data_IF_677002555973
#
_entry.id   IF_677002555973
#
_cell.length_a   1.000
_cell.length_b   1.000
_cell.length_c   1.000
_cell.angle_alpha   90.00
_cell.angle_beta   90.00
_cell.angle_gamma   90.00
#
_symmetry.space_group_name_H-M   'P 1'
#
loop_
_entity.id
_entity.type
_entity.pdbx_description
1 polymer ?
#
# COMPACT_ATOMS: atom_id res chain seq x y z
N UNK A 1 12.40 20.26 26.99
CA UNK A 1 13.28 18.50 27.66
C UNK A 1 13.34 17.41 26.65
N UNK A 2 14.02 16.80 25.85
CA UNK A 2 13.42 15.74 24.49
C UNK A 2 14.25 14.63 25.20
N UNK A 3 13.16 13.67 25.31
CA UNK A 3 13.61 12.24 26.13
C UNK A 3 13.84 11.33 24.89
N UNK A 4 14.95 10.56 24.76
CA UNK A 4 15.44 9.93 23.51
C UNK A 4 15.48 8.47 23.91
N UNK A 5 14.63 7.39 23.26
CA UNK A 5 14.39 6.29 23.53
C UNK A 5 14.71 5.53 22.67
N UNK A 6 15.92 4.22 22.65
CA UNK A 6 15.99 3.60 21.81
C UNK A 6 15.22 2.39 22.13
N UNK A 7 14.32 2.07 21.17
CA UNK A 7 13.23 0.74 20.79
C UNK A 7 14.12 0.15 19.88
N UNK A 8 14.10 -1.64 20.74
CA UNK A 8 14.58 -3.02 19.74
C UNK A 8 13.47 -3.13 18.14
N UNK A 9 12.33 -2.38 18.70
CA UNK A 9 11.54 -2.67 17.44
C UNK A 9 11.22 -1.19 16.57
N UNK A 10 11.46 -0.23 17.06
CA UNK A 10 11.52 1.28 16.98
C UNK A 10 12.18 2.16 16.16
N UNK A 11 13.78 1.77 16.51
CA UNK A 11 14.73 2.35 16.00
C UNK A 11 14.89 3.70 17.12
N UNK A 12 15.00 5.05 16.23
CA UNK A 12 15.35 5.77 17.77
C UNK A 12 13.87 6.80 17.30
N UNK A 13 13.54 7.05 18.91
CA UNK A 13 12.51 7.90 18.95
C UNK A 13 12.91 9.17 19.71
N UNK A 14 12.45 10.00 19.71
CA UNK A 14 12.56 11.56 20.25
C UNK A 14 11.22 11.91 20.03
N UNK A 15 10.96 11.98 21.67
CA UNK A 15 10.02 12.77 21.94
C UNK A 15 10.43 14.72 22.50
N UNK A 16 9.04 15.38 21.69
CA UNK A 16 9.37 16.39 22.35
C UNK A 16 8.03 17.29 23.01
N UNK A 17 8.04 17.68 24.15
CA UNK A 17 7.15 17.71 25.16
C UNK A 17 6.78 19.09 24.91
N UNK A 18 7.50 20.12 24.05
CA UNK A 18 6.78 21.34 23.87
C UNK A 18 5.36 21.34 22.97
N UNK A 19 5.73 20.40 21.66
CA UNK A 19 4.65 20.65 20.73
C UNK A 19 3.98 19.19 20.46
N UNK A 20 4.04 18.05 21.31
CA UNK A 20 3.74 16.75 21.67
C UNK A 20 3.66 16.08 20.42
N UNK A 21 5.01 16.32 19.75
CA UNK A 21 5.35 15.59 18.49
C UNK A 21 6.37 14.41 18.77
N UNK A 22 6.27 13.19 18.73
CA UNK A 22 7.09 12.23 18.40
C UNK A 22 7.75 12.35 17.01
N UNK A 23 9.15 12.11 16.84
CA UNK A 23 10.22 11.57 15.74
C UNK A 23 10.22 9.86 15.88
N UNK A 24 10.07 9.56 14.50
CA UNK A 24 10.49 8.06 14.96
C UNK A 24 11.25 8.08 13.01
N UNK A 25 12.71 7.66 14.09
CA UNK A 25 13.91 7.26 12.30
C UNK A 25 13.55 8.71 11.48
N UNK A 26 13.41 9.87 11.82
CA UNK A 26 13.18 11.03 11.23
C UNK A 26 12.09 11.68 10.67
N UNK A 27 10.70 10.55 10.82
CA UNK A 27 9.49 11.01 10.50
C UNK A 27 8.93 12.13 11.68
N UNK A 28 7.99 12.80 11.57
CA UNK A 28 7.72 13.51 12.74
C UNK A 28 5.80 12.96 12.75
N UNK A 29 5.45 12.83 14.04
CA UNK A 29 3.87 12.27 13.89
C UNK A 29 3.65 13.39 15.15
N UNK A 30 2.28 14.33 14.84
CA UNK A 30 1.85 15.22 15.75
C UNK A 30 0.86 14.59 16.22
N UNK A 31 0.59 14.18 18.16
CA UNK A 31 -0.09 13.81 18.80
C UNK A 31 -1.22 14.61 19.52
N UNK A 32 -1.72 15.38 18.41
CA UNK A 32 -2.61 16.42 18.78
C UNK A 32 -4.00 15.97 19.38
N UNK A 33 -4.27 14.76 19.74
CA UNK A 33 -5.35 13.69 20.05
C UNK A 33 -5.93 13.90 21.20
N UNK A 34 -5.28 13.63 22.07
CA UNK A 34 -5.85 14.01 23.24
C UNK A 34 -6.28 15.16 24.15
N UNK A 35 -7.90 15.08 24.48
CA UNK A 35 -8.49 16.31 25.01
C UNK A 35 -7.92 16.53 26.00
N UNK A 36 -7.65 18.05 25.89
CA UNK A 36 -7.57 18.49 26.69
C UNK A 36 -8.03 17.83 28.37
N UNK A 37 -9.44 17.94 28.66
CA UNK A 37 -10.10 17.13 29.80
C UNK A 37 -9.44 15.84 30.19
N UNK A 38 -9.14 14.87 29.44
CA UNK A 38 -8.43 13.43 29.38
C UNK A 38 -6.86 13.53 29.95
N UNK A 39 -6.19 14.67 29.18
CA UNK A 39 -4.95 14.94 29.45
C UNK A 39 -4.90 15.45 31.18
N UNK A 40 -5.51 16.16 31.93
CA UNK A 40 -5.44 16.53 33.10
C UNK A 40 -5.90 15.71 33.69
N UNK A 41 -6.33 14.73 33.57
CA UNK A 41 -6.55 13.19 34.65
C UNK A 41 -5.38 12.60 33.66
N UNK A 42 -4.47 12.20 33.27
CA UNK A 42 -3.93 11.56 33.09
C UNK A 42 -2.13 12.37 33.84
N UNK A 43 -1.77 11.31 34.68
CA UNK A 43 -0.37 11.12 34.66
C UNK A 43 0.56 11.41 33.97
N UNK A 44 1.99 11.51 33.35
CA UNK A 44 3.32 11.72 32.73
C UNK A 44 3.23 10.26 32.52
N UNK A 45 3.36 9.62 32.92
CA UNK A 45 3.45 8.04 32.56
C UNK A 45 2.51 7.19 31.77
N UNK A 46 1.10 8.03 31.71
CA UNK A 46 -0.15 7.33 31.32
C UNK A 46 -0.26 7.98 29.89
N UNK A 47 -0.10 9.16 29.97
CA UNK A 47 -0.09 10.27 29.16
C UNK A 47 1.22 9.79 27.89
N UNK A 48 2.55 9.25 28.37
CA UNK A 48 3.60 8.27 27.49
C UNK A 48 3.04 7.62 26.95
N UNK A 49 2.36 6.04 27.52
CA UNK A 49 1.77 5.18 27.21
C UNK A 49 0.71 5.05 26.08
N UNK A 50 -0.14 6.60 26.26
CA UNK A 50 -1.42 6.34 25.40
C UNK A 50 -0.86 6.67 24.31
N UNK A 51 0.06 8.00 23.89
CA UNK A 51 1.03 8.30 22.68
C UNK A 51 1.44 7.16 22.14
N UNK A 52 2.12 6.16 22.64
CA UNK A 52 3.03 5.27 21.99
C UNK A 52 2.07 4.30 21.74
N UNK A 53 0.61 3.84 22.06
CA UNK A 53 -0.11 3.13 21.49
C UNK A 53 -1.00 3.48 20.47
N UNK A 54 -1.70 5.20 20.42
CA UNK A 54 -1.65 5.76 19.16
C UNK A 54 -0.72 5.63 17.93
N UNK A 55 0.91 5.93 18.54
CA UNK A 55 1.54 5.68 16.98
C UNK A 55 1.33 4.63 16.51
N UNK A 56 1.36 3.31 17.73
CA UNK A 56 1.36 2.16 17.27
C UNK A 56 -0.15 1.69 15.84
N UNK A 57 -1.06 2.26 16.76
CA UNK A 57 -2.65 2.36 16.09
C UNK A 57 -2.20 2.84 14.28
N UNK A 58 -1.61 4.12 13.96
CA UNK A 58 -1.39 4.72 12.59
C UNK A 58 -0.34 3.94 12.00
N UNK A 59 0.67 3.43 12.72
CA UNK A 59 1.67 2.54 11.91
C UNK A 59 1.30 1.79 11.20
N UNK A 60 0.41 0.60 12.41
CA UNK A 60 -0.56 -0.46 11.98
C UNK A 60 -1.53 0.07 10.18
N UNK A 61 -2.53 1.39 10.49
CA UNK A 61 -3.32 1.70 9.43
C UNK A 61 -2.42 1.63 7.69
N UNK A 62 -1.22 2.56 8.19
CA UNK A 62 -0.33 2.87 7.31
C UNK A 62 0.24 1.74 6.84
N UNK A 63 0.46 -0.01 7.77
CA UNK A 63 0.82 -0.90 6.71
C UNK A 63 -0.36 -1.50 6.49
N UNK A 64 -1.77 -1.01 6.55
CA UNK A 64 -3.05 -2.03 5.89
C UNK A 64 -2.87 -1.14 4.46
N UNK A 65 -2.50 0.26 4.86
CA UNK A 65 -2.96 0.47 3.70
C UNK A 65 -1.66 0.05 2.45
N UNK A 66 -0.77 0.32 2.44
CA UNK A 66 0.22 -0.52 2.22
C UNK A 66 0.26 -1.58 1.00
N UNK A 67 -0.12 -2.83 2.04
CA UNK A 67 -0.94 -3.84 1.88
C UNK A 67 -1.78 -3.62 0.29
N UNK A 68 -3.12 -2.98 1.18
CA UNK A 68 -4.34 -2.59 0.28
C UNK A 68 -3.75 -1.71 -1.30
N UNK A 69 -2.79 -0.91 -1.15
CA UNK A 69 -2.10 -0.61 -2.42
C UNK A 69 -1.48 -1.48 -3.17
N UNK A 70 -0.83 -2.38 -2.82
CA UNK A 70 0.24 -3.66 -3.26
C UNK A 70 -0.49 -4.12 -4.08
N UNK A 71 -1.98 -5.07 -3.20
CA UNK A 71 -3.27 -6.36 -4.06
C UNK A 71 -4.32 -5.30 -4.88
N UNK A 72 -4.27 -4.27 -5.12
CA UNK A 72 -4.69 -3.15 -6.25
C UNK A 72 -3.80 -3.53 -7.09
N UNK A 73 -2.76 -2.63 -6.99
CA UNK A 73 -1.78 -3.04 -8.41
C UNK A 73 -1.59 -4.20 -8.76
N UNK A 74 -1.37 -5.44 -8.21
CA UNK A 74 -1.04 -6.75 -8.31
C UNK A 74 -2.16 -7.51 -9.47
N UNK A 75 -3.67 -6.86 -8.84
CA UNK A 75 -4.98 -7.14 -9.80
C UNK A 75 -4.84 -6.56 -10.87
N UNK A 76 -4.50 -5.42 -11.02
CA UNK A 76 -4.11 -4.50 -12.62
C UNK A 76 -2.95 -4.96 -13.26
N UNK A 77 -2.20 -5.59 -12.93
CA UNK A 77 -1.34 -6.48 -13.71
C UNK A 77 -1.72 -7.46 -14.20
N UNK A 78 -2.38 -8.56 -13.53
CA UNK A 78 -3.53 -9.27 -13.77
C UNK A 78 -4.04 -9.12 -15.05
N UNK A 79 -5.15 -8.14 -14.78
CA UNK A 79 -6.11 -7.14 -15.55
C UNK A 79 -5.09 -6.93 -16.89
N UNK A 80 -4.34 -6.46 -16.88
CA UNK A 80 -3.48 -5.97 -17.96
C UNK A 80 -2.69 -7.05 -19.09
N UNK A 81 -2.59 -8.12 -18.62
CA UNK A 81 -1.73 -9.52 -18.75
C UNK A 81 -2.82 -10.29 -19.64
N UNK A 82 -4.05 -9.61 -18.92
CA UNK A 82 -5.94 -10.99 -19.80
C UNK A 82 -5.71 -10.14 -20.69
N UNK A 83 -6.29 -9.33 -20.54
CA UNK A 83 -6.24 -8.08 -21.63
C UNK A 83 -5.05 -8.51 -23.21
N UNK A 84 -4.00 -8.33 -23.04
CA UNK A 84 -3.05 -8.38 -23.76
C UNK A 84 -2.91 -10.12 -24.72
N UNK A 85 -3.39 -11.10 -23.40
CA UNK A 85 -3.21 -12.58 -23.83
C UNK A 85 -4.96 -12.26 -24.55
N UNK A 86 -5.66 -11.92 -24.70
CA UNK A 86 -7.14 -11.66 -25.14
C UNK A 86 -6.87 -11.13 -26.52
N UNK A 87 -5.92 -10.13 -26.71
CA UNK A 87 -5.74 -9.62 -28.10
C UNK A 87 -4.68 -10.62 -28.87
N UNK A 88 -3.74 -11.30 -28.56
CA UNK A 88 -2.78 -12.28 -28.67
C UNK A 88 -3.74 -13.20 -29.66
N UNK A 89 -4.53 -13.79 -28.76
CA UNK A 89 -5.64 -15.28 -28.99
C UNK A 89 -6.39 -14.49 -30.03
N UNK A 90 -6.92 -13.32 -30.25
CA UNK A 90 -7.86 -12.82 -31.04
C UNK A 90 -7.00 -12.30 -32.57
N UNK A 91 -5.81 -12.09 -32.49
CA UNK A 91 -4.89 -11.94 -33.55
C UNK A 91 -4.80 -13.31 -33.99
N UNK A 92 -4.43 -14.10 -33.45
CA UNK A 92 -4.02 -15.79 -34.13
C UNK A 92 -5.50 -16.16 -34.76
N UNK A 93 -6.62 -16.23 -34.47
CA UNK A 93 -7.71 -16.86 -35.05
C UNK A 93 -8.13 -16.22 -36.19
N UNK A 94 -7.88 -14.90 -36.56
CA UNK A 94 -7.85 -14.07 -37.73
C UNK A 94 -6.60 -14.21 -38.62
N UNK A 95 -5.72 -14.49 -38.07
CA UNK A 95 -4.33 -15.36 -39.05
C UNK A 95 -4.88 -16.55 -39.65
N UNK A 96 -5.53 -17.52 -38.25
CA UNK A 96 -5.71 -19.25 -38.65
C UNK A 96 -6.90 -19.02 -39.63
N UNK A 97 -8.23 -18.01 -39.46
CA UNK A 97 -9.43 -17.91 -40.50
C UNK A 97 -9.45 -17.05 -41.80
N UNK A 98 -8.01 -16.06 -41.67
CA UNK A 98 -7.34 -16.01 -43.24
C UNK A 98 -6.35 -17.35 -44.11
N UNK A 99 -6.03 -17.83 -43.14
CA UNK A 99 -5.06 -18.93 -43.69
C UNK A 99 -6.05 -20.45 -44.32
N UNK A 100 -6.79 -20.22 -43.55
CA UNK A 100 -8.23 -21.47 -43.94
C UNK A 100 -8.65 -20.99 -44.92
N UNK A 101 -9.41 -19.51 -45.30
CA UNK A 101 -9.79 -19.36 -46.46
C UNK A 101 -8.87 -19.51 -47.91
N UNK A 102 -7.53 -19.33 -48.06
CA UNK A 102 -6.81 -18.92 -49.14
C UNK A 102 -6.61 -20.75 -49.51
N UNK A 103 -6.25 -21.32 -48.42
CA UNK A 103 -5.96 -22.66 -48.70
C UNK A 103 -7.40 -23.34 -49.50
N UNK A 104 -8.88 -23.05 -48.87
CA UNK A 104 -10.36 -23.42 -49.82
C UNK A 104 -10.52 -22.73 -51.11
N UNK A 105 -9.64 -21.88 -51.08
CA UNK A 105 -9.71 -21.01 -52.62
C UNK A 105 -8.55 -21.52 -53.01
N UNK A 106 -7.89 -21.96 -53.24
CA UNK A 106 -6.58 -22.38 -54.24
C UNK A 106 -7.17 -23.88 -54.64
N UNK A 107 -7.71 -24.57 -53.74
CA UNK A 107 -8.03 -25.77 -53.75
C UNK A 107 -9.39 -25.86 -54.96
N UNK A 108 -10.22 -24.39 -54.60
CA UNK A 108 -11.23 -24.72 -55.96
C UNK A 108 -11.11 -24.06 -56.92
N UNK A 109 -9.94 -23.66 -57.15
CA UNK A 109 -9.14 -23.13 -58.50
C UNK A 109 -8.38 -23.80 -59.31
N UNK A 110 -8.05 -25.23 -59.13
CA UNK A 110 -7.55 -25.85 -59.70
C UNK A 110 -8.75 -27.03 -60.17
N UNK A 111 -10.01 -26.61 -60.07
CA UNK A 111 -10.78 -27.64 -60.81
C UNK A 111 -11.18 -26.90 -62.21
#
# INVERSE_FOLDING_TARGET
MAICVRSKFIGNVYFNYRNYTIHVDGVSYEVNTISPTVRDELDWEQELEFQFMLLDYVRYQEYLEAERIKAIEDREKIIRLAATMSKIFRKRREKEAKTNKKRKWDDSSSS
#
